data_IF_942337169814
#
_entry.id   IF_942337169814
#
_cell.length_a   1.000
_cell.length_b   1.000
_cell.length_c   1.000
_cell.angle_alpha   90.00
_cell.angle_beta   90.00
_cell.angle_gamma   90.00
#
_symmetry.space_group_name_H-M   'P 1'
#
loop_
_entity.id
_entity.type
_entity.pdbx_description
1 polymer ?
#
# COMPACT_ATOMS: atom_id res chain seq x y z
N UNK A 1 -68.04 42.72 32.28
CA UNK A 1 -68.07 42.82 33.34
C UNK A 1 -66.89 42.91 34.67
N UNK A 2 -65.55 43.26 34.16
CA UNK A 2 -65.57 45.05 34.44
C UNK A 2 -65.43 44.40 36.35
N UNK A 3 -64.29 44.77 36.89
CA UNK A 3 -63.57 45.83 37.88
C UNK A 3 -62.23 45.56 38.13
N UNK A 4 -61.14 46.16 37.52
CA UNK A 4 -60.15 47.45 38.11
C UNK A 4 -59.99 47.40 39.50
N UNK A 5 -58.44 47.27 39.79
CA UNK A 5 -57.87 48.62 39.32
C UNK A 5 -56.15 48.59 39.86
N UNK A 6 -55.34 48.79 38.76
CA UNK A 6 -54.04 49.11 39.39
C UNK A 6 -53.54 48.96 41.03
N UNK A 7 -51.91 48.61 40.59
CA UNK A 7 -50.66 49.85 40.81
C UNK A 7 -49.93 48.74 40.52
N UNK A 8 -48.87 49.96 40.32
CA UNK A 8 -47.30 49.74 40.08
C UNK A 8 -46.59 50.97 40.77
N UNK A 9 -45.23 51.35 40.84
CA UNK A 9 -43.74 49.92 40.43
C UNK A 9 -43.12 50.40 41.61
N UNK A 10 -42.00 49.25 41.96
CA UNK A 10 -41.05 49.79 42.67
C UNK A 10 -39.97 48.71 42.19
N UNK A 11 -38.55 49.40 41.71
CA UNK A 11 -37.41 48.57 41.75
C UNK A 11 -36.38 48.36 42.43
N UNK A 12 -36.41 47.11 42.29
CA UNK A 12 -34.86 46.87 43.39
C UNK A 12 -33.81 45.16 42.40
N UNK A 13 -32.64 45.76 42.26
CA UNK A 13 -31.35 44.99 41.82
C UNK A 13 -31.41 44.35 42.53
N UNK A 14 -31.35 42.79 41.85
CA UNK A 14 -30.63 41.49 42.20
C UNK A 14 -30.58 40.83 41.18
N UNK A 15 -29.49 40.84 40.31
CA UNK A 15 -29.11 39.24 39.41
C UNK A 15 -27.71 39.57 39.22
N UNK A 16 -26.65 39.11 40.48
CA UNK A 16 -25.76 39.54 40.15
C UNK A 16 -25.08 37.56 40.30
N UNK A 17 -24.47 37.36 38.82
CA UNK A 17 -23.21 36.51 38.74
C UNK A 17 -23.46 35.04 39.60
N UNK A 18 -24.25 34.35 38.27
CA UNK A 18 -23.87 33.06 38.48
C UNK A 18 -22.59 32.92 37.01
N UNK A 19 -21.57 32.99 37.48
CA UNK A 19 -20.23 32.79 36.74
C UNK A 19 -20.22 31.10 35.99
N UNK A 20 -20.45 31.76 34.59
CA UNK A 20 -20.45 30.22 33.71
C UNK A 20 -18.91 30.32 33.89
N UNK A 21 -18.69 28.79 34.31
CA UNK A 21 -17.52 27.93 34.44
C UNK A 21 -17.19 27.56 32.78
N UNK A 22 -16.54 28.68 32.45
CA UNK A 22 -16.17 28.03 30.60
C UNK A 22 -15.03 27.05 31.27
N UNK A 23 -15.04 25.96 31.12
CA UNK A 23 -14.33 24.88 30.81
C UNK A 23 -13.00 25.34 29.91
N UNK A 24 -12.50 25.97 29.94
CA UNK A 24 -11.02 26.62 29.05
C UNK A 24 -10.45 24.89 29.07
N UNK A 25 -10.79 23.70 28.04
CA UNK A 25 -10.20 23.02 27.45
C UNK A 25 -8.38 23.65 27.54
N UNK A 26 -7.58 22.61 27.70
CA UNK A 26 -6.43 23.24 27.53
C UNK A 26 -5.90 22.68 26.03
N UNK A 27 -5.44 23.81 24.49
CA UNK A 27 -5.62 23.77 23.10
C UNK A 27 -4.35 23.26 23.26
N UNK A 28 -4.16 21.79 23.30
CA UNK A 28 -3.07 20.60 22.88
C UNK A 28 -2.54 20.90 21.85
N UNK A 29 -0.91 21.20 21.63
CA UNK A 29 -0.31 21.54 20.80
C UNK A 29 -0.61 20.72 19.99
N UNK A 30 -0.51 20.92 18.59
CA UNK A 30 -0.53 20.33 17.47
C UNK A 30 0.22 18.86 16.79
N UNK A 31 1.53 18.71 18.09
CA UNK A 31 2.28 17.59 18.17
C UNK A 31 1.90 16.70 19.19
N UNK A 32 1.33 17.48 20.35
CA UNK A 32 0.56 16.35 21.36
C UNK A 32 -0.72 15.77 20.97
N UNK A 33 -1.57 15.93 19.66
CA UNK A 33 -3.01 15.43 19.03
C UNK A 33 -2.19 14.71 18.16
N UNK A 34 -1.10 14.39 17.37
CA UNK A 34 -0.85 13.56 16.70
C UNK A 34 -0.06 12.38 17.62
N UNK A 35 1.09 12.90 18.72
CA UNK A 35 1.68 12.00 19.33
C UNK A 35 0.23 10.77 20.27
N UNK A 36 -0.71 11.83 20.33
CA UNK A 36 -2.09 10.94 21.35
C UNK A 36 -2.76 10.28 20.03
N UNK A 37 -3.01 10.65 18.52
CA UNK A 37 -3.19 9.42 17.77
C UNK A 37 -2.65 8.17 17.37
N UNK A 38 -1.42 8.36 17.13
CA UNK A 38 -0.26 7.83 16.88
C UNK A 38 0.02 6.67 18.44
N UNK A 39 -0.38 7.03 19.30
CA UNK A 39 -0.37 6.33 20.63
C UNK A 39 -1.72 5.29 20.49
N UNK A 40 -2.49 5.63 20.26
CA UNK A 40 -3.66 4.80 20.14
C UNK A 40 -3.77 3.96 18.95
N UNK A 41 -3.40 4.56 17.88
CA UNK A 41 -3.42 3.18 16.42
C UNK A 41 -2.59 2.15 17.18
N UNK A 42 -1.40 2.62 17.82
CA UNK A 42 -0.35 1.71 18.31
C UNK A 42 -1.05 0.47 18.85
N UNK A 43 -1.55 0.58 19.78
CA UNK A 43 -2.63 0.23 20.83
C UNK A 43 -4.02 -0.75 20.56
N UNK A 44 -4.31 -0.45 19.12
CA UNK A 44 -5.39 -0.78 18.62
C UNK A 44 -5.03 -2.36 18.38
N UNK A 45 -6.12 -3.13 18.77
CA UNK A 45 -5.56 -4.50 18.39
C UNK A 45 -6.20 -4.90 16.69
N UNK A 46 -6.87 -4.28 16.90
CA UNK A 46 -6.99 -4.38 14.89
C UNK A 46 -5.33 -4.24 13.59
N UNK A 47 -5.11 -3.38 14.65
CA UNK A 47 -3.58 -2.35 13.93
C UNK A 47 -2.84 -4.11 13.95
N UNK A 48 -2.71 -4.47 14.79
CA UNK A 48 -1.69 -5.94 15.25
C UNK A 48 -2.32 -7.14 14.25
N UNK A 49 -3.62 -7.07 14.70
CA UNK A 49 -4.22 -8.21 13.78
C UNK A 49 -3.42 -8.09 11.90
N UNK A 50 -4.05 -6.97 11.38
CA UNK A 50 -3.93 -6.30 10.20
C UNK A 50 -2.13 -6.10 9.93
N UNK A 51 -1.18 -6.26 10.89
CA UNK A 51 0.37 -6.53 10.84
C UNK A 51 0.62 -7.73 10.85
N UNK A 52 0.13 -8.40 11.58
CA UNK A 52 0.24 -9.99 11.37
C UNK A 52 -0.41 -10.78 9.87
N UNK A 53 -1.66 -10.05 9.43
CA UNK A 53 -2.04 -10.33 8.10
C UNK A 53 -0.93 -10.29 7.38
N UNK A 54 -1.12 -8.54 6.82
CA UNK A 54 0.56 -8.58 6.28
C UNK A 54 2.01 -9.52 6.14
N UNK A 55 2.28 -10.04 7.72
CA UNK A 55 3.52 -10.62 7.58
C UNK A 55 3.16 -12.13 7.07
N UNK A 56 2.05 -12.63 7.29
CA UNK A 56 1.87 -14.15 6.71
C UNK A 56 1.54 -14.03 5.58
N UNK A 57 0.95 -13.15 5.06
CA UNK A 57 0.41 -12.69 3.39
C UNK A 57 1.90 -12.55 2.48
N UNK A 58 2.76 -11.70 3.34
CA UNK A 58 3.69 -11.11 2.29
C UNK A 58 4.54 -12.45 2.51
N UNK A 59 4.75 -13.58 3.44
CA UNK A 59 5.67 -14.71 3.29
C UNK A 59 4.79 -15.94 2.66
N UNK A 60 3.42 -15.68 2.80
CA UNK A 60 2.76 -16.73 1.66
C UNK A 60 2.91 -16.62 -0.23
N UNK A 61 3.00 -14.96 0.20
CA UNK A 61 2.79 -14.54 -1.26
C UNK A 61 4.38 -14.81 -1.93
N UNK A 62 5.45 -14.45 -1.36
CA UNK A 62 6.63 -14.73 -1.58
C UNK A 62 7.18 -15.92 -1.89
N UNK A 63 6.60 -16.88 -1.25
CA UNK A 63 7.12 -18.28 -1.14
C UNK A 63 6.48 -19.03 -2.45
N UNK A 64 5.00 -19.04 -2.36
CA UNK A 64 4.48 -19.52 -3.63
C UNK A 64 4.56 -18.59 -4.97
N UNK A 65 5.02 -17.49 -5.06
CA UNK A 65 5.88 -16.29 -6.76
C UNK A 65 6.80 -16.68 -6.54
N UNK A 66 7.95 -17.00 -5.30
CA UNK A 66 9.73 -17.36 -5.90
C UNK A 66 9.40 -18.61 -5.99
N UNK A 67 8.47 -19.64 -5.80
CA UNK A 67 9.01 -21.53 -6.29
C UNK A 67 8.12 -21.32 -7.55
N UNK A 68 7.14 -20.71 -7.36
CA UNK A 68 5.87 -21.04 -9.48
C UNK A 68 7.37 -20.41 -9.66
N UNK A 69 7.58 -19.26 -10.07
CA UNK A 69 8.71 -18.64 -11.14
C UNK A 69 10.02 -19.94 -11.18
N UNK A 70 11.07 -19.89 -9.93
CA UNK A 70 11.60 -20.89 -10.06
C UNK A 70 11.08 -22.46 -11.23
N UNK A 71 10.44 -22.58 -10.78
CA UNK A 71 9.33 -23.78 -11.65
C UNK A 71 9.21 -23.76 -13.28
N UNK A 72 8.75 -22.54 -13.28
CA UNK A 72 8.56 -22.38 -15.01
C UNK A 72 10.00 -22.00 -15.57
N UNK A 73 10.83 -21.27 -14.65
CA UNK A 73 12.35 -21.38 -15.42
C UNK A 73 12.85 -22.56 -15.65
N UNK A 74 12.87 -23.26 -14.79
CA UNK A 74 13.45 -24.73 -14.87
C UNK A 74 12.75 -25.78 -15.71
N UNK A 75 11.47 -25.46 -16.27
CA UNK A 75 10.74 -26.44 -17.18
C UNK A 75 11.12 -26.05 -18.43
N UNK A 76 12.32 -26.96 -19.10
CA UNK A 76 12.65 -27.01 -20.06
C UNK A 76 11.69 -27.45 -21.50
N UNK A 77 10.32 -27.40 -21.13
CA UNK A 77 9.33 -27.56 -22.38
C UNK A 77 8.37 -26.78 -22.77
N UNK A 78 8.39 -25.03 -22.09
CA UNK A 78 7.32 -23.95 -22.82
C UNK A 78 8.17 -23.11 -22.68
N UNK A 79 8.04 -22.18 -23.21
CA UNK A 79 8.92 -20.39 -22.87
C UNK A 79 8.12 -20.22 -21.78
N UNK A 80 9.23 -19.82 -20.94
CA UNK A 80 9.18 -19.32 -19.78
C UNK A 80 8.27 -17.73 -19.98
N UNK A 81 8.60 -16.91 -20.80
CA UNK A 81 8.19 -15.58 -21.43
C UNK A 81 6.63 -15.04 -20.54
N UNK A 82 5.84 -16.68 -21.16
CA UNK A 82 4.14 -16.62 -20.95
C UNK A 82 3.82 -17.37 -19.79
N UNK A 83 4.59 -18.12 -19.36
CA UNK A 83 3.94 -18.88 -18.14
C UNK A 83 4.62 -17.73 -16.65
N UNK A 84 5.42 -17.48 -16.40
CA UNK A 84 6.08 -16.56 -15.42
C UNK A 84 4.73 -15.35 -15.62
N UNK A 85 4.57 -14.47 -16.68
CA UNK A 85 3.42 -13.42 -16.38
C UNK A 85 1.86 -14.20 -15.73
N UNK A 86 1.78 -15.20 -16.19
CA UNK A 86 0.33 -16.05 -16.20
C UNK A 86 0.36 -16.19 -14.50
N UNK A 87 1.71 -17.45 -13.99
CA UNK A 87 1.86 -17.64 -12.83
C UNK A 87 1.60 -15.85 -11.39
N UNK A 88 2.18 -15.27 -12.12
CA UNK A 88 2.20 -14.09 -10.71
C UNK A 88 0.90 -13.46 -11.09
N UNK A 89 0.19 -13.41 -12.32
CA UNK A 89 -1.33 -13.03 -12.08
C UNK A 89 -2.08 -13.83 -10.93
N UNK A 90 -1.89 -15.23 -11.06
CA UNK A 90 -2.75 -16.05 -10.55
C UNK A 90 -2.53 -15.84 -8.95
N UNK A 91 -1.34 -15.70 -8.48
CA UNK A 91 -0.75 -15.75 -7.01
C UNK A 91 -1.01 -14.22 -6.73
N UNK A 92 -0.71 -13.58 -7.19
CA UNK A 92 -1.49 -12.48 -6.94
C UNK A 92 -2.76 -11.86 -6.87
N UNK A 93 -3.58 -12.45 -7.59
CA UNK A 93 -5.23 -12.51 -7.49
C UNK A 93 -5.49 -13.27 -6.23
N UNK A 94 -5.39 -14.17 -6.15
CA UNK A 94 -5.55 -15.06 -4.98
C UNK A 94 -5.37 -14.14 -3.57
N UNK A 95 -3.91 -13.37 -3.39
CA UNK A 95 -3.83 -13.36 -2.34
C UNK A 95 -4.01 -12.00 -1.83
N UNK A 96 -4.49 -11.05 -2.58
CA UNK A 96 -4.74 -9.83 -3.10
C UNK A 96 -6.54 -10.16 -2.80
N UNK A 97 -7.15 -11.08 -3.30
CA UNK A 97 -8.65 -10.67 -3.11
C UNK A 97 -8.90 -11.82 -1.65
N UNK A 98 -7.85 -12.30 -1.06
CA UNK A 98 -8.12 -12.47 0.39
C UNK A 98 -7.57 -11.47 1.17
N UNK A 99 -6.45 -11.05 1.28
CA UNK A 99 -5.52 -10.21 2.09
C UNK A 99 -7.04 -8.46 2.09
N UNK A 100 -7.12 -7.89 1.08
CA UNK A 100 -8.06 -6.74 0.98
C UNK A 100 -8.98 -6.65 1.46
N UNK A 101 -9.56 -7.30 2.35
CA UNK A 101 -10.80 -6.92 3.14
C UNK A 101 -10.25 -7.17 4.54
N UNK A 102 -8.88 -7.74 5.07
CA UNK A 102 -8.14 -8.05 6.00
C UNK A 102 -7.50 -7.16 6.61
N UNK A 103 -6.55 -6.75 5.49
CA UNK A 103 -5.35 -5.73 5.88
C UNK A 103 -5.26 -4.40 5.06
N UNK A 104 -6.37 -4.12 4.22
CA UNK A 104 -5.69 -3.86 2.78
C UNK A 104 -4.77 -4.74 1.93
N UNK A 105 -4.40 -5.43 1.95
CA UNK A 105 -3.52 -6.63 0.95
C UNK A 105 -1.98 -5.77 0.45
N UNK A 106 -1.51 -5.09 1.41
CA UNK A 106 -0.35 -4.80 0.50
C UNK A 106 0.84 -5.22 0.36
N UNK A 107 1.26 -6.11 0.84
CA UNK A 107 2.32 -7.10 0.76
C UNK A 107 3.35 -6.54 0.15
N UNK A 108 3.81 -5.62 0.33
CA UNK A 108 4.59 -5.06 -0.82
C UNK A 108 4.66 -3.17 -0.12
N UNK A 109 6.01 -3.08 0.02
CA UNK A 109 6.24 -1.55 0.79
C UNK A 109 5.79 -0.89 -0.35
N UNK A 110 5.85 -0.71 -1.36
CA UNK A 110 5.61 0.34 -2.33
C UNK A 110 3.77 0.56 -2.47
N UNK A 111 2.62 -0.89 -2.34
CA UNK A 111 1.72 -0.51 -2.17
C UNK A 111 1.43 0.25 -0.22
N UNK A 112 2.36 0.33 0.16
CA UNK A 112 2.22 0.59 1.51
C UNK A 112 2.52 1.97 1.59
N UNK A 113 3.30 2.38 0.90
CA UNK A 113 4.35 3.86 0.64
C UNK A 113 3.25 4.65 -0.34
N UNK A 114 2.45 4.14 -1.13
CA UNK A 114 1.91 4.93 -2.62
C UNK A 114 0.50 4.88 -1.41
N UNK A 115 -0.11 4.64 -0.70
CA UNK A 115 -1.70 4.31 0.48
C UNK A 115 -0.97 5.57 1.54
N UNK A 116 -0.11 5.18 2.23
CA UNK A 116 0.22 6.39 3.12
C UNK A 116 0.50 7.57 2.72
N UNK A 117 0.96 7.64 1.42
CA UNK A 117 0.94 9.00 0.49
C UNK A 117 -0.27 9.96 -0.04
N UNK A 118 -1.26 8.84 -0.36
CA UNK A 118 -2.50 9.26 -0.84
C UNK A 118 -3.36 9.59 1.12
N UNK A 119 -3.06 8.57 1.93
CA UNK A 119 -3.19 9.38 3.56
C UNK A 119 -4.44 8.03 4.00
N UNK A 120 -4.44 7.07 2.90
CA UNK A 120 -5.18 5.87 2.99
C UNK A 120 -4.78 4.96 4.39
N UNK A 121 -3.53 4.82 4.79
CA UNK A 121 -3.36 4.78 6.06
C UNK A 121 -2.40 5.91 6.89
N UNK A 122 -2.56 5.66 8.07
CA UNK A 122 -1.48 6.87 8.71
C UNK A 122 0.16 6.03 8.41
N UNK A 123 1.26 7.21 8.64
CA UNK A 123 2.52 6.70 9.02
C UNK A 123 3.08 5.90 9.83
N UNK A 124 1.90 5.91 10.90
CA UNK A 124 2.29 4.92 11.94
C UNK A 124 2.02 3.10 11.61
N UNK A 125 1.11 3.11 10.59
CA UNK A 125 0.01 2.20 10.05
C UNK A 125 1.60 1.44 9.22
N UNK A 126 1.91 2.47 8.21
CA UNK A 126 3.18 2.27 7.24
C UNK A 126 4.07 1.84 7.37
N UNK A 127 4.83 2.25 8.99
CA UNK A 127 6.09 1.65 9.62
C UNK A 127 5.80 -0.02 9.87
N UNK A 128 4.47 -0.50 10.57
CA UNK A 128 4.46 -1.60 11.30
C UNK A 128 4.49 -2.20 10.35
N UNK A 129 3.37 -2.43 8.68
CA UNK A 129 3.29 -2.98 7.82
C UNK A 129 4.64 -3.01 7.39
N UNK A 130 5.24 -1.88 6.62
CA UNK A 130 6.91 -2.38 6.22
C UNK A 130 7.42 -3.46 6.68
N UNK A 131 7.87 -2.89 8.24
CA UNK A 131 8.46 -4.06 9.35
C UNK A 131 7.66 -5.64 9.54
N UNK A 132 6.55 -5.92 9.32
CA UNK A 132 6.16 -7.48 9.25
C UNK A 132 6.13 -7.88 7.80
N UNK A 133 6.58 -6.83 6.70
CA UNK A 133 6.27 -7.27 5.01
C UNK A 133 8.08 -8.05 5.19
N UNK A 134 8.88 -7.06 5.90
CA UNK A 134 10.57 -7.69 5.66
C UNK A 134 10.46 -8.83 6.79
N UNK A 135 9.91 -8.91 7.65
CA UNK A 135 10.31 -10.39 8.94
C UNK A 135 9.31 -11.39 7.64
N UNK A 136 8.28 -11.07 7.21
CA UNK A 136 7.50 -12.24 6.75
C UNK A 136 8.35 -12.65 5.27
N UNK A 137 9.08 -11.44 4.58
CA UNK A 137 10.03 -12.07 3.64
C UNK A 137 11.20 -12.84 4.00
N UNK A 138 11.43 -12.23 5.33
CA UNK A 138 13.13 -13.25 5.54
C UNK A 138 12.72 -14.64 5.93
N UNK A 139 11.63 -14.98 6.91
CA UNK A 139 10.76 -16.05 6.86
C UNK A 139 10.37 -17.11 5.74
N UNK A 140 9.91 -16.21 4.76
CA UNK A 140 9.71 -17.15 3.37
C UNK A 140 11.13 -17.74 2.64
N UNK A 141 12.11 -16.70 2.37
CA UNK A 141 13.36 -17.61 2.11
C UNK A 141 14.24 -18.37 2.90
N UNK A 142 13.70 -18.30 4.47
CA UNK A 142 14.97 -18.78 4.81
C UNK A 142 13.87 -20.85 5.27
N UNK A 143 12.46 -20.49 4.69
CA UNK A 143 11.99 -21.54 4.21
C UNK A 143 12.14 -22.34 3.16
N UNK A 144 11.94 -21.40 2.23
CA UNK A 144 12.58 -21.97 0.81
C UNK A 144 14.03 -22.61 1.06
N UNK A 145 15.15 -21.82 1.67
CA UNK A 145 16.37 -22.17 2.08
C UNK A 145 16.56 -23.75 2.64
N UNK A 146 15.58 -24.47 2.92
CA UNK A 146 15.28 -25.10 3.74
C UNK A 146 14.91 -26.56 2.77
N UNK A 147 13.84 -26.68 2.07
CA UNK A 147 12.90 -26.93 1.23
C UNK A 147 13.67 -27.25 -0.03
N UNK A 148 14.17 -26.31 -0.65
CA UNK A 148 14.31 -26.53 -2.23
C UNK A 148 15.92 -26.90 -2.21
N UNK A 149 16.07 -27.51 -3.06
CA UNK A 149 17.32 -28.37 -3.33
C UNK A 149 18.09 -27.26 -3.75
N UNK A 150 19.70 -27.73 -3.05
CA UNK A 150 20.58 -27.13 -2.90
C UNK A 150 20.75 -26.51 -4.33
N UNK A 151 21.11 -27.45 -5.55
CA UNK A 151 21.40 -26.74 -7.02
C UNK A 151 20.85 -25.64 -7.42
N UNK A 152 19.22 -25.74 -7.05
CA UNK A 152 18.38 -25.40 -8.10
C UNK A 152 18.58 -23.92 -6.98
N UNK A 153 18.98 -23.54 -5.73
CA UNK A 153 18.71 -22.79 -4.62
C UNK A 153 20.12 -21.55 -5.20
N UNK A 154 21.22 -22.46 -5.40
CA UNK A 154 22.71 -21.76 -5.77
C UNK A 154 22.11 -21.14 -7.33
N UNK A 155 21.71 -21.89 -8.25
CA UNK A 155 21.45 -21.92 -9.61
C UNK A 155 20.30 -20.55 -10.40
N UNK A 156 19.29 -20.12 -9.18
CA UNK A 156 18.55 -19.11 -9.24
C UNK A 156 18.59 -18.20 -7.69
N UNK A 157 19.95 -18.55 -7.27
CA UNK A 157 19.90 -17.27 -6.05
C UNK A 157 18.69 -17.41 -5.11
N UNK A 158 18.23 -18.68 -4.73
CA UNK A 158 17.03 -18.61 -3.84
C UNK A 158 15.97 -18.14 -4.34
N UNK A 159 16.16 -17.65 -5.39
CA UNK A 159 15.08 -16.71 -6.49
C UNK A 159 15.12 -15.07 -5.34
N UNK A 160 16.74 -14.56 -6.00
CA UNK A 160 16.93 -13.07 -5.31
C UNK A 160 17.35 -12.44 -6.35
N UNK A 161 17.24 -11.02 -6.00
CA UNK A 161 17.05 -10.39 -7.31
C UNK A 161 18.76 -9.50 -7.92
N UNK A 162 18.95 -9.97 -8.97
CA UNK A 162 20.36 -9.88 -9.37
C UNK A 162 20.17 -9.16 -10.57
N UNK A 163 21.00 -8.09 -10.70
CA UNK A 163 21.22 -7.14 -11.88
C UNK A 163 22.69 -8.16 -12.43
N UNK A 164 22.76 -8.79 -13.61
CA UNK A 164 23.59 -9.47 -14.48
C UNK A 164 23.27 -9.03 -15.47
N UNK A 165 24.41 -8.17 -16.45
CA UNK A 165 24.80 -7.56 -17.83
C UNK A 165 23.65 -6.91 -18.17
N UNK A 166 22.97 -5.70 -17.42
CA UNK A 166 22.44 -4.45 -17.25
C UNK A 166 23.32 -3.63 -17.11
N UNK A 167 23.27 -2.64 -17.50
CA UNK A 167 24.16 -1.35 -17.04
C UNK A 167 22.86 -0.98 -15.46
N UNK A 168 23.31 -0.40 -14.45
CA UNK A 168 22.55 -0.19 -13.51
C UNK A 168 21.20 0.88 -13.83
N UNK A 169 22.07 2.06 -14.18
CA UNK A 169 21.06 3.04 -14.89
C UNK A 169 19.87 2.48 -16.15
N UNK A 170 19.86 1.42 -16.59
CA UNK A 170 18.81 0.85 -17.65
C UNK A 170 18.19 -0.11 -16.75
N UNK A 171 18.31 -0.83 -15.46
CA UNK A 171 17.81 -1.11 -14.54
C UNK A 171 16.91 -0.69 -13.33
N UNK A 172 17.57 1.04 -12.96
CA UNK A 172 16.70 2.07 -12.13
C UNK A 172 15.89 2.59 -13.45
N UNK A 173 15.73 2.48 -14.74
CA UNK A 173 14.88 3.07 -15.38
C UNK A 173 13.69 1.91 -15.47
N UNK A 174 14.15 0.31 -15.84
CA UNK A 174 13.13 -0.49 -15.65
C UNK A 174 12.36 -0.47 -14.69
N UNK A 175 12.74 -0.84 -13.14
CA UNK A 175 12.09 -0.89 -12.50
C UNK A 175 11.08 0.11 -11.62
N UNK A 176 11.40 1.20 -12.34
CA UNK A 176 10.61 2.95 -12.30
C UNK A 176 9.60 2.06 -13.03
N UNK A 177 9.61 2.36 -14.24
CA UNK A 177 8.90 2.36 -14.91
C UNK A 177 7.66 1.07 -15.24
N UNK A 178 7.89 -0.17 -14.88
CA UNK A 178 7.40 -0.99 -14.43
C UNK A 178 6.59 -1.35 -13.20
N UNK A 179 7.33 -0.35 -12.12
CA UNK A 179 6.50 -0.12 -10.98
C UNK A 179 5.17 1.18 -11.41
N UNK A 180 5.97 2.21 -12.07
CA UNK A 180 5.04 2.80 -12.48
C UNK A 180 3.33 2.79 -13.22
N UNK A 181 4.02 1.66 -14.16
CA UNK A 181 2.56 1.06 -14.99
C UNK A 181 2.05 0.12 -13.92
N UNK A 182 2.73 -0.27 -12.67
CA UNK A 182 1.63 -1.19 -11.45
C UNK A 182 0.74 0.01 -10.89
N UNK A 183 1.19 1.08 -10.43
CA UNK A 183 0.33 2.25 -9.74
C UNK A 183 -0.63 2.63 -10.83
N UNK A 184 0.10 3.52 -11.68
CA UNK A 184 -1.16 3.63 -12.96
C UNK A 184 -2.07 2.76 -13.24
N UNK A 185 -2.51 1.64 -13.30
CA UNK A 185 -3.13 0.98 -13.95
C UNK A 185 -4.08 0.07 -12.52
N UNK A 186 -3.38 -0.75 -11.82
CA UNK A 186 -4.12 -1.20 -10.54
C UNK A 186 -3.81 -0.18 -9.45
N UNK A 187 -3.40 0.78 -8.99
CA UNK A 187 -4.21 1.52 -7.92
C UNK A 187 -4.83 2.78 -8.16
N UNK A 188 -4.61 2.79 -9.60
CA UNK A 188 -5.33 4.23 -9.71
C UNK A 188 -6.99 3.57 -9.25
N UNK A 189 -6.86 2.07 -10.50
CA UNK A 189 -8.59 1.79 -10.06
C UNK A 189 -8.72 1.66 -8.35
N UNK A 190 -7.64 0.69 -7.99
CA UNK A 190 -8.04 0.33 -6.49
C UNK A 190 -8.37 1.64 -5.72
N UNK A 191 -7.65 2.65 -6.06
CA UNK A 191 -8.01 4.01 -5.11
C UNK A 191 -9.55 4.69 -5.46
N UNK A 192 -9.74 4.48 -6.55
CA UNK A 192 -10.70 5.25 -6.64
C UNK A 192 -12.40 4.59 -6.39
N UNK A 193 -12.76 5.28 -5.23
CA UNK A 193 -13.74 4.80 -4.79
C UNK A 193 -14.97 4.50 -5.06
N UNK A 194 -15.30 4.92 -6.15
CA UNK A 194 -17.21 4.49 -6.98
C UNK A 194 -16.61 3.58 -8.31
N UNK A 195 -15.40 3.94 -8.69
CA UNK A 195 -15.13 2.31 -9.61
C UNK A 195 -14.92 1.40 -8.91
N UNK A 196 -13.91 1.18 -8.18
CA UNK A 196 -14.06 0.26 -7.11
C UNK A 196 -15.16 -0.35 -6.29
N UNK A 197 -15.67 0.55 -6.03
CA UNK A 197 -17.54 0.12 -5.63
C UNK A 197 -18.43 -0.56 -6.73
N UNK A 198 -18.50 -0.06 -7.63
CA UNK A 198 -18.76 -0.33 -9.28
C UNK A 198 -18.79 -1.61 -9.92
N UNK A 199 -17.31 -1.88 -9.78
CA UNK A 199 -16.48 -3.22 -10.49
C UNK A 199 -16.92 -4.32 -9.32
N UNK A 200 -16.82 -3.83 -8.20
CA UNK A 200 -16.55 -4.63 -7.00
C UNK A 200 -15.40 -5.75 -6.88
N UNK A 201 -14.92 -5.82 -5.52
CA UNK A 201 -13.23 -6.24 -5.24
C UNK A 201 -12.87 -7.29 -6.34
N UNK A 202 -13.44 -8.67 -6.48
CA UNK A 202 -12.49 -9.18 -7.51
C UNK A 202 -12.22 -8.57 -8.85
N UNK A 203 -13.28 -7.71 -9.73
CA UNK A 203 -12.64 -6.99 -10.45
C UNK A 203 -10.95 -5.90 -9.91
N UNK A 204 -10.74 -5.68 -8.93
CA UNK A 204 -10.19 -4.97 -8.41
C UNK A 204 -9.10 -5.84 -8.24
N UNK A 205 -8.78 -7.14 -7.70
CA UNK A 205 -7.99 -7.48 -7.09
C UNK A 205 -7.32 -7.92 -8.75
N UNK A 206 -8.30 -8.33 -9.78
CA UNK A 206 -7.91 -8.89 -11.14
C UNK A 206 -7.06 -7.66 -11.90
N UNK A 207 -7.38 -6.29 -11.62
CA UNK A 207 -6.41 -5.56 -12.58
C UNK A 207 -5.27 -4.99 -11.99
N UNK A 208 -5.48 -5.16 -10.57
CA UNK A 208 -3.98 -5.15 -9.80
C UNK A 208 -2.95 -5.99 -10.51
N UNK A 209 -3.27 -7.38 -9.94
CA UNK A 209 -2.99 -8.26 -10.30
C UNK A 209 -2.50 -8.59 -12.05
N UNK A 210 -3.09 -8.04 -12.64
CA UNK A 210 -2.90 -7.96 -14.11
C UNK A 210 -1.67 -7.07 -14.48
N UNK A 211 -2.49 -5.76 -13.77
CA UNK A 211 -0.91 -4.62 -14.27
C UNK A 211 0.71 -5.65 -13.55
N UNK A 212 0.86 -6.04 -12.57
CA UNK A 212 1.96 -6.94 -12.03
C UNK A 212 2.61 -7.72 -13.07
N UNK A 213 1.62 -8.48 -13.31
CA UNK A 213 1.78 -9.48 -14.77
C UNK A 213 2.61 -8.95 -16.21
N UNK A 214 1.34 -8.00 -16.30
CA UNK A 214 2.06 -7.07 -17.58
C UNK A 214 3.14 -6.32 -17.29
N UNK A 215 3.62 -5.90 -16.32
CA UNK A 215 4.48 -5.66 -15.73
C UNK A 215 6.13 -6.00 -15.99
N UNK A 216 5.71 -7.88 -15.43
CA UNK A 216 7.02 -8.38 -15.36
C UNK A 216 6.93 -9.33 -16.57
N UNK A 217 5.85 -9.00 -17.71
CA UNK A 217 6.00 -9.75 -19.27
C UNK A 217 6.71 -8.84 -19.62
N UNK A 218 6.46 -7.39 -19.80
CA UNK A 218 7.05 -6.15 -20.66
C UNK A 218 8.95 -6.17 -19.69
N UNK A 219 8.95 -6.42 -18.76
CA UNK A 219 10.24 -6.24 -17.98
C UNK A 219 11.23 -7.43 -19.16
N UNK A 220 10.58 -9.00 -19.12
CA UNK A 220 11.31 -10.29 -19.51
C UNK A 220 11.08 -9.69 -21.35
N UNK A 221 10.43 -9.15 -21.68
CA UNK A 221 10.91 -9.03 -23.08
C UNK A 221 11.62 -8.16 -23.10
N UNK A 222 12.01 -7.03 -22.71
CA UNK A 222 12.54 -6.30 -22.67
C UNK A 222 14.25 -6.24 -22.33
N UNK A 223 14.42 -7.11 -20.91
CA UNK A 223 15.57 -7.65 -21.15
C UNK A 223 16.18 -8.53 -21.38
N UNK A 224 15.31 -9.39 -22.35
CA UNK A 224 15.51 -10.75 -23.25
C UNK A 224 15.80 -12.03 -21.98
N UNK A 225 15.88 -11.89 -20.80
CA UNK A 225 15.99 -12.68 -19.93
C UNK A 225 14.66 -13.19 -19.13
N UNK A 226 14.00 -14.19 -19.48
CA UNK A 226 13.45 -15.10 -18.22
C UNK A 226 14.14 -15.75 -17.71
N UNK A 227 14.60 -15.40 -16.52
CA UNK A 227 15.82 -15.60 -15.36
C UNK A 227 15.91 -15.03 -14.51
N UNK A 228 15.25 -14.63 -13.16
CA UNK A 228 15.13 -14.08 -11.93
C UNK A 228 16.17 -12.48 -11.86
N UNK A 229 16.38 -11.92 -13.10
CA UNK A 229 16.75 -10.51 -13.50
C UNK A 229 16.14 -9.53 -13.75
N UNK A 230 14.40 -10.27 -13.87
CA UNK A 230 13.27 -9.17 -14.14
C UNK A 230 12.99 -8.35 -13.10
N UNK A 231 11.95 -7.34 -13.62
CA UNK A 231 11.71 -6.37 -12.36
C UNK A 231 11.34 -6.86 -10.92
N UNK A 232 11.80 -6.27 -10.16
CA UNK A 232 11.47 -6.64 -8.85
C UNK A 232 10.21 -6.18 -8.11
N UNK A 233 9.65 -5.03 -8.85
CA UNK A 233 8.43 -4.48 -7.81
C UNK A 233 7.76 -4.40 -6.87
N UNK A 234 9.03 -4.95 -5.79
CA UNK A 234 8.25 -5.20 -4.59
C UNK A 234 9.42 -5.28 -3.58
N UNK A 235 10.44 -4.22 -3.06
CA UNK A 235 11.27 -4.61 -2.11
C UNK A 235 11.69 -5.09 -1.38
N UNK A 236 10.65 -5.85 -0.66
CA UNK A 236 10.97 -7.20 0.73
C UNK A 236 10.91 -8.39 -0.32
N UNK A 237 11.04 -8.37 -1.64
CA UNK A 237 10.79 -9.80 -2.26
C UNK A 237 12.74 -10.02 -2.70
N UNK A 238 13.02 -9.03 -3.12
CA UNK A 238 14.61 -8.88 -3.48
C UNK A 238 15.07 -8.52 -2.10
N UNK A 239 14.88 -7.87 -0.78
CA UNK A 239 15.53 -8.04 0.16
C UNK A 239 15.81 -9.41 0.96
N UNK A 240 14.70 -10.40 1.25
CA UNK A 240 15.01 -11.54 1.90
C UNK A 240 15.85 -12.42 1.56
N UNK A 241 16.16 -12.44 -0.13
CA UNK A 241 17.51 -13.42 0.03
C UNK A 241 18.64 -12.90 -0.11
N UNK A 242 18.56 -11.28 -0.76
CA UNK A 242 19.93 -10.54 -0.19
C UNK A 242 20.38 -10.60 1.33
N UNK A 243 19.11 -10.81 2.31
CA UNK A 243 19.97 -10.75 3.44
C UNK A 243 20.14 -12.14 3.78
N UNK A 244 19.92 -13.28 3.24
CA UNK A 244 20.32 -14.93 3.58
C UNK A 244 21.72 -15.24 2.88
N UNK A 245 21.87 -14.55 0.99
CA UNK A 245 23.03 -15.36 0.25
C UNK A 245 24.01 -14.26 0.58
N UNK A 246 23.42 -13.03 0.37
CA UNK A 246 24.93 -11.79 0.45
C UNK A 246 25.00 -11.95 -1.37
N UNK A 247 26.11 -11.36 -1.19
CA UNK A 247 27.34 -11.77 -2.23
C UNK A 247 26.45 -10.75 -3.77
N UNK A 248 26.15 -11.26 -4.89
CA UNK A 248 26.07 -10.80 -6.23
C UNK A 248 24.41 -9.80 -6.04
N UNK A 249 23.87 -10.40 -4.76
CA UNK A 249 22.32 -9.59 -4.72
C UNK A 249 22.47 -8.27 -4.26
N UNK A 250 23.26 -8.04 -3.19
CA UNK A 250 23.43 -6.52 -3.07
C UNK A 250 24.13 -5.62 -4.29
N UNK A 251 25.00 -5.96 -5.36
CA UNK A 251 25.24 -5.56 -6.59
C UNK A 251 23.84 -4.97 -7.07
N UNK A 252 23.79 -3.44 -6.43
CA UNK A 252 22.63 -2.59 -6.93
C UNK A 252 21.54 -2.62 -6.75
N UNK A 253 21.00 -3.37 -5.27
CA UNK A 253 20.18 -3.72 -4.52
C UNK A 253 19.39 -2.58 -4.49
N UNK A 254 20.17 -1.35 -4.21
CA UNK A 254 19.19 0.28 -3.44
C UNK A 254 18.22 0.57 -4.98
N UNK A 255 18.73 -0.25 -5.85
CA UNK A 255 17.99 0.23 -7.43
C UNK A 255 15.78 -0.32 -7.08
N UNK A 256 15.95 -1.22 -6.57
CA UNK A 256 14.58 -2.03 -6.04
C UNK A 256 14.15 -1.46 -5.19
N UNK A 257 14.66 -0.59 -3.71
CA UNK A 257 13.96 0.71 -3.81
C UNK A 257 13.46 1.67 -3.84
N UNK A 258 14.82 2.46 -4.48
CA UNK A 258 14.69 3.81 -5.16
C UNK A 258 14.02 3.76 -6.39
N UNK A 259 14.07 2.95 -7.23
CA UNK A 259 13.39 3.01 -8.37
C UNK A 259 11.86 2.91 -8.18
N UNK A 260 11.46 2.00 -7.74
CA UNK A 260 9.84 1.93 -7.36
C UNK A 260 9.61 2.89 -6.07
N UNK A 261 10.41 3.60 -5.13
CA UNK A 261 9.95 4.74 -4.57
C UNK A 261 9.46 5.66 -5.47
N UNK A 262 10.69 6.15 -6.10
CA UNK A 262 10.61 7.51 -6.80
C UNK A 262 9.09 7.42 -8.18
N UNK A 263 8.62 5.86 -8.17
CA UNK A 263 7.78 5.97 -9.37
C UNK A 263 6.51 6.29 -8.42
N UNK A 264 6.31 5.86 -7.04
CA UNK A 264 5.02 6.37 -6.33
C UNK A 264 5.32 8.21 -6.32
N UNK A 265 6.16 8.93 -5.80
CA UNK A 265 6.36 9.87 -5.81
C UNK A 265 5.57 10.26 -7.28
N UNK A 266 6.14 9.91 -8.56
CA UNK A 266 5.66 10.96 -9.74
C UNK A 266 4.31 10.37 -9.76
N UNK A 267 3.76 9.36 -9.66
CA UNK A 267 2.60 8.77 -9.86
C UNK A 267 1.52 9.52 -8.58
N UNK A 268 2.02 9.76 -7.38
CA UNK A 268 1.27 10.96 -6.82
C UNK A 268 0.85 11.92 -7.04
N UNK A 269 2.39 12.83 -7.71
CA UNK A 269 1.81 14.21 -8.66
C UNK A 269 0.78 14.04 -9.69
N UNK A 270 1.20 13.10 -10.32
CA UNK A 270 0.11 13.38 -11.89
C UNK A 270 -1.03 12.80 -10.64
N UNK A 271 -1.31 11.74 -10.18
CA UNK A 271 -2.85 11.47 -9.47
C UNK A 271 -3.34 12.34 -9.36
N UNK A 272 -2.68 13.23 -8.38
CA UNK A 272 -3.62 15.04 -8.53
C UNK A 272 -4.17 15.56 -9.07
N UNK A 273 -3.73 15.74 -10.58
CA UNK A 273 -3.95 16.10 -11.79
C UNK A 273 -4.93 15.17 -12.69
N UNK A 274 -5.75 14.23 -11.91
CA UNK A 274 -6.24 13.46 -12.81
C UNK A 274 -7.52 14.12 -12.94
N UNK A 275 -8.51 14.33 -13.85
CA UNK A 275 -10.19 14.37 -13.94
C UNK A 275 -10.96 13.73 -12.89
N UNK A 276 -11.04 14.56 -11.38
CA UNK A 276 -11.77 13.94 -11.03
C UNK A 276 -13.06 13.80 -11.27
N UNK A 277 -13.86 13.05 -12.24
CA UNK A 277 -14.71 13.31 -12.59
C UNK A 277 -15.83 13.55 -11.74
N UNK A 278 -16.85 14.89 -11.21
CA UNK A 278 -17.52 15.33 -10.63
C UNK A 278 -18.52 14.22 -9.81
N UNK A 279 -18.45 14.06 -8.82
CA UNK A 279 -19.75 13.40 -8.14
C UNK A 279 -20.74 14.01 -8.10
N UNK A 280 -21.66 14.31 -8.85
CA UNK A 280 -22.84 15.01 -8.98
C UNK A 280 -23.07 14.41 -7.19
N UNK A 281 -23.01 15.28 -7.14
CA UNK A 281 -23.83 15.63 -5.42
C UNK A 281 -25.39 16.04 -5.96
N UNK A 282 -26.04 14.61 -5.77
CA UNK A 282 -27.69 14.76 -5.59
C UNK A 282 -27.66 15.94 -4.75
N UNK A 283 -28.72 16.86 -4.62
CA UNK A 283 -28.48 18.23 -4.35
C UNK A 283 -29.48 18.06 -3.38
N UNK A 284 -28.74 17.80 -2.07
CA UNK A 284 -29.90 18.69 -1.11
C UNK A 284 -29.18 19.73 -0.74
N UNK A 285 -30.08 20.82 -0.50
CA UNK A 285 -29.76 22.31 -0.24
C UNK A 285 -29.14 23.31 0.26
N UNK A 286 -28.07 24.17 -0.15
CA UNK A 286 -27.53 25.18 0.50
C UNK A 286 -26.70 24.61 1.54
N UNK A 287 -25.61 24.88 1.56
CA UNK A 287 -24.56 26.12 1.90
C UNK A 287 -23.24 26.14 1.16
N UNK A 288 -23.09 27.76 1.04
CA UNK A 288 -21.95 28.44 0.54
C UNK A 288 -20.34 28.61 2.01
N UNK A 289 -19.39 27.38 1.69
CA UNK A 289 -18.16 28.12 1.89
C UNK A 289 -17.38 26.86 1.83
N UNK A 290 -16.16 27.15 0.70
CA UNK A 290 -15.24 26.48 0.27
C UNK A 290 -14.18 26.99 1.64
N UNK A 291 -13.50 26.08 2.29
CA UNK A 291 -12.36 26.24 2.72
C UNK A 291 -11.54 24.89 2.81
N UNK A 292 -10.65 24.46 2.34
CA UNK A 292 -9.96 23.65 2.00
C UNK A 292 -9.63 23.19 3.09
N UNK A 293 -8.72 21.63 2.51
CA UNK A 293 -8.23 20.64 3.97
C UNK A 293 -9.42 20.41 5.11
N UNK A 294 -10.27 19.46 4.74
CA UNK A 294 -10.62 18.14 6.11
C UNK A 294 -11.19 17.17 5.51
N UNK A 295 -10.86 16.45 5.77
CA UNK A 295 -11.59 14.86 6.27
C UNK A 295 -12.73 14.60 5.93
N UNK A 296 -12.72 13.66 4.71
CA UNK A 296 -14.09 12.05 4.93
C UNK A 296 -13.36 11.44 5.12
N UNK A 297 -12.97 10.49 6.16
CA UNK A 297 -12.58 9.22 6.06
C UNK A 297 -13.89 9.44 7.32
N UNK A 298 -14.72 7.90 7.34
CA UNK A 298 -14.92 7.29 8.16
C UNK A 298 -16.21 6.42 7.62
N UNK A 299 -15.95 4.93 6.66
CA UNK A 299 -16.97 4.09 7.53
C UNK A 299 -16.24 2.74 6.56
#
# INVERSE_FOLDING_TARGET
>A
MDSESLDSPVASADERSRSSDQNHEPNKSLGSKILVSIAHEFFSPEMWKAALTELIATAGLLFTLTTSIIACLDSHETDPKLLVPFAVFIIAFLFLLVTVPLSGGHMNPIFTFIAALKGLISLCRAIIYLFAQCIGSIICFLIIKTVMLQKMADSYYLGGCVISDLKKQKALLLEFCCTFVVLFLGVTLAFDKKRSKDLGLPMVCVVVAAAMAVAVFVSITVTGQAGYAGVGLNPVRCLGPALLLGGPLWNGHWIFWVGPFLACVLYYAVSINFPMQDSVCVGGDGDVLKLGLSKCFAK
#
